data_IF_560127569082
#
_entry.id   IF_560127569082
#
_cell.length_a   1.000
_cell.length_b   1.000
_cell.length_c   1.000
_cell.angle_alpha   90.00
_cell.angle_beta   90.00
_cell.angle_gamma   90.00
#
_symmetry.space_group_name_H-M   'P 1'
#
loop_
_entity.id
_entity.type
_entity.pdbx_description
1 polymer ?
#
# COMPACT_ATOMS: atom_id res chain seq x y z
N UNK A 1 -30.86 36.71 -61.99
CA UNK A 1 -30.60 36.38 -60.65
C UNK A 1 -32.53 35.16 -60.88
N UNK A 2 -31.83 34.50 -59.35
CA UNK A 2 -30.86 33.74 -59.63
C UNK A 2 -31.07 32.29 -59.91
N UNK A 3 -29.97 31.82 -60.12
CA UNK A 3 -29.48 30.10 -60.00
C UNK A 3 -30.22 29.57 -58.97
N UNK A 4 -31.14 28.35 -58.99
CA UNK A 4 -31.19 27.62 -57.97
C UNK A 4 -29.69 26.74 -57.23
N UNK A 5 -29.57 27.27 -55.95
CA UNK A 5 -28.65 26.40 -55.17
C UNK A 5 -29.45 25.21 -55.19
N UNK A 6 -28.31 23.85 -55.45
CA UNK A 6 -28.62 22.74 -55.93
C UNK A 6 -28.46 22.51 -54.41
N UNK A 7 -28.98 22.95 -53.43
CA UNK A 7 -28.68 22.13 -51.77
C UNK A 7 -28.55 20.57 -51.99
N UNK A 8 -27.43 19.99 -52.24
CA UNK A 8 -26.73 19.07 -51.51
C UNK A 8 -27.41 18.58 -50.61
N UNK A 9 -28.53 17.67 -50.61
CA UNK A 9 -29.32 16.83 -49.87
C UNK A 9 -28.51 15.89 -49.39
N UNK A 10 -27.88 16.04 -47.81
CA UNK A 10 -27.11 14.90 -47.35
C UNK A 10 -27.88 13.74 -47.22
N UNK A 11 -27.38 12.17 -47.97
CA UNK A 11 -28.53 11.63 -47.79
C UNK A 11 -27.82 10.72 -46.35
N UNK A 12 -29.12 10.62 -45.58
CA UNK A 12 -28.56 9.78 -44.48
C UNK A 12 -28.66 8.41 -44.68
N UNK A 13 -27.07 8.19 -44.44
CA UNK A 13 -26.75 6.13 -44.63
C UNK A 13 -27.59 5.83 -42.97
N UNK A 14 -28.05 4.73 -42.92
CA UNK A 14 -28.65 4.41 -41.87
C UNK A 14 -28.07 3.29 -41.52
N UNK A 15 -26.94 2.86 -40.68
CA UNK A 15 -26.29 2.07 -39.85
C UNK A 15 -27.58 1.09 -39.74
N UNK A 16 -26.82 -0.48 -39.86
CA UNK A 16 -27.23 -1.87 -39.70
C UNK A 16 -27.74 -1.85 -38.56
N UNK A 17 -28.74 -2.65 -38.09
CA UNK A 17 -29.07 -3.52 -36.52
C UNK A 17 -27.39 -4.04 -36.14
N UNK A 18 -26.84 -4.40 -37.18
CA UNK A 18 -25.64 -5.63 -36.43
C UNK A 18 -25.03 -4.43 -35.80
N UNK A 19 -24.47 -3.50 -36.54
CA UNK A 19 -23.85 -2.52 -35.92
C UNK A 19 -24.35 -1.35 -34.72
N UNK A 20 -25.56 -1.00 -34.97
CA UNK A 20 -25.91 -0.47 -33.73
C UNK A 20 -25.95 -1.30 -32.72
N UNK A 21 -26.25 -2.52 -32.42
CA UNK A 21 -25.95 -3.48 -31.21
C UNK A 21 -24.04 -3.84 -30.92
N UNK A 22 -23.83 -3.98 -32.10
CA UNK A 22 -22.01 -4.18 -31.66
C UNK A 22 -21.46 -2.78 -30.90
N UNK A 23 -21.74 -1.31 -31.25
CA UNK A 23 -21.95 0.24 -30.29
C UNK A 23 -22.46 -0.15 -29.04
N UNK A 24 -23.59 -0.82 -28.82
CA UNK A 24 -24.16 -0.75 -28.03
C UNK A 24 -23.38 -2.08 -27.06
N UNK A 25 -23.04 -2.82 -27.24
CA UNK A 25 -22.15 -4.12 -26.33
C UNK A 25 -20.54 -3.30 -26.00
N UNK A 26 -20.00 -2.21 -27.44
CA UNK A 26 -18.50 -2.23 -26.79
C UNK A 26 -18.71 -0.91 -25.76
N UNK A 27 -20.15 0.19 -25.98
CA UNK A 27 -20.41 0.97 -24.83
C UNK A 27 -20.64 0.10 -23.61
N UNK A 28 -20.94 -0.49 -23.31
CA UNK A 28 -21.60 -1.60 -22.41
C UNK A 28 -20.32 -2.29 -21.72
N UNK A 29 -19.72 -2.87 -22.17
CA UNK A 29 -18.18 -2.93 -22.34
C UNK A 29 -16.84 -2.27 -21.74
N UNK A 30 -17.23 -0.93 -22.14
CA UNK A 30 -16.64 0.38 -21.65
C UNK A 30 -16.53 0.84 -20.19
N UNK A 31 -18.50 0.54 -19.86
CA UNK A 31 -18.85 0.89 -18.43
C UNK A 31 -18.12 0.40 -17.21
N UNK A 32 -18.68 -1.04 -17.77
CA UNK A 32 -18.20 -2.26 -16.98
C UNK A 32 -16.38 -1.88 -16.40
N UNK A 33 -15.68 -1.94 -17.65
CA UNK A 33 -14.27 -2.17 -17.46
C UNK A 33 -14.07 -0.21 -16.42
N UNK A 34 -14.53 0.82 -16.76
CA UNK A 34 -14.62 1.77 -16.30
C UNK A 34 -15.19 1.77 -14.69
N UNK A 35 -16.04 0.98 -14.49
CA UNK A 35 -16.77 0.54 -13.04
C UNK A 35 -15.56 -0.11 -12.19
N UNK A 36 -15.29 -1.28 -12.94
CA UNK A 36 -14.08 -2.20 -12.36
C UNK A 36 -12.87 -1.34 -11.75
N UNK A 37 -12.48 -0.82 -12.40
CA UNK A 37 -11.24 -0.02 -12.70
C UNK A 37 -11.39 1.09 -11.47
N UNK A 38 -12.26 1.69 -11.12
CA UNK A 38 -12.94 2.33 -10.20
C UNK A 38 -12.81 2.13 -8.78
N UNK A 39 -13.64 0.31 -8.82
CA UNK A 39 -13.96 -0.34 -7.54
C UNK A 39 -12.26 -0.71 -6.76
N UNK A 40 -11.56 -1.04 -7.91
CA UNK A 40 -10.21 -1.53 -7.90
C UNK A 40 -9.12 -0.73 -7.43
N UNK A 41 -9.25 0.80 -7.96
CA UNK A 41 -8.60 1.91 -7.24
C UNK A 41 -9.17 2.41 -5.66
N UNK A 42 -10.04 1.99 -5.49
CA UNK A 42 -10.38 2.44 -4.00
C UNK A 42 -9.81 1.11 -3.22
N UNK A 43 -10.03 -0.19 -3.90
CA UNK A 43 -9.26 -1.48 -3.19
C UNK A 43 -7.57 -0.63 -2.82
N UNK A 44 -6.94 -0.49 -4.13
CA UNK A 44 -5.43 -0.30 -3.48
C UNK A 44 -5.49 1.08 -2.34
N UNK A 45 -6.60 2.14 -2.53
CA UNK A 45 -6.20 3.04 -1.78
C UNK A 45 -6.02 2.53 0.00
N UNK A 46 -7.16 1.83 0.18
CA UNK A 46 -7.16 0.83 1.38
C UNK A 46 -6.14 0.32 1.40
N UNK A 47 -5.74 -0.12 0.52
CA UNK A 47 -4.23 -1.41 0.87
C UNK A 47 -3.20 -0.76 1.37
N UNK A 48 -2.97 0.82 0.67
CA UNK A 48 -1.95 1.71 1.07
C UNK A 48 -2.00 2.65 2.31
N UNK A 49 -3.18 2.31 2.54
CA UNK A 49 -3.43 2.60 4.11
C UNK A 49 -3.24 1.84 5.30
N UNK A 50 -3.24 0.94 4.80
CA UNK A 50 -3.00 -0.59 5.72
C UNK A 50 -1.30 -0.40 5.33
N UNK A 51 -0.71 -0.52 4.41
CA UNK A 51 0.71 -0.13 4.62
C UNK A 51 1.56 0.42 5.44
N UNK A 52 0.80 1.87 5.27
CA UNK A 52 1.31 3.21 5.80
C UNK A 52 0.98 2.93 7.60
N UNK A 53 0.00 2.16 7.98
CA UNK A 53 -0.02 2.31 9.45
C UNK A 53 0.94 0.86 9.99
N UNK A 54 1.15 -0.25 8.98
CA UNK A 54 1.95 -0.71 9.25
C UNK A 54 3.54 -0.79 9.40
N UNK A 55 4.05 0.29 8.59
CA UNK A 55 5.31 1.22 8.48
C UNK A 55 5.62 1.89 9.52
N UNK A 56 4.41 2.09 10.26
CA UNK A 56 4.39 3.16 11.61
C UNK A 56 4.95 2.52 12.63
N UNK A 57 3.86 1.17 12.61
CA UNK A 57 4.11 0.04 13.81
C UNK A 57 5.47 -0.20 13.42
N UNK A 58 6.32 -0.56 12.56
CA UNK A 58 7.75 -1.03 12.30
C UNK A 58 8.60 -0.16 12.97
N UNK A 59 8.51 1.09 12.87
CA UNK A 59 9.12 2.31 13.29
C UNK A 59 9.22 2.23 14.95
N UNK A 60 7.67 2.15 15.22
CA UNK A 60 7.52 1.98 16.45
C UNK A 60 8.48 1.34 17.40
N UNK A 61 8.30 -0.03 17.34
CA UNK A 61 8.68 -1.46 17.36
C UNK A 61 10.44 -1.45 17.28
N UNK A 62 10.81 -0.54 16.20
CA UNK A 62 12.38 -0.67 15.97
C UNK A 62 12.92 0.34 17.15
N UNK A 63 12.64 1.80 17.44
CA UNK A 63 12.44 2.34 18.19
C UNK A 63 12.80 1.70 19.94
N UNK A 64 11.42 1.52 20.14
CA UNK A 64 11.45 0.49 21.16
C UNK A 64 12.87 -0.69 21.55
N UNK A 65 13.02 -1.55 20.26
CA UNK A 65 14.20 -2.39 20.22
C UNK A 65 15.39 -2.05 20.44
N UNK A 66 15.47 -0.88 20.16
CA UNK A 66 16.83 0.32 20.14
C UNK A 66 17.42 0.41 21.49
N UNK A 67 16.19 1.24 22.26
CA UNK A 67 15.91 1.54 23.77
C UNK A 67 16.19 0.60 24.50
N UNK A 68 15.68 -0.45 24.37
CA UNK A 68 16.01 -2.12 25.25
C UNK A 68 17.63 -2.17 24.98
N UNK A 69 18.15 -2.03 23.63
CA UNK A 69 19.75 -2.47 23.55
C UNK A 69 20.11 -1.68 24.46
N UNK A 70 19.83 -0.37 24.21
CA UNK A 70 20.62 0.96 25.50
C UNK A 70 20.46 0.56 27.17
N UNK A 71 19.23 0.30 27.19
CA UNK A 71 18.85 -0.41 28.76
C UNK A 71 20.00 -1.61 28.53
N UNK A 72 19.77 -2.64 28.13
CA UNK A 72 20.21 -3.87 28.19
C UNK A 72 22.07 -3.29 28.45
N UNK A 73 22.53 -2.61 27.48
CA UNK A 73 23.70 -2.36 27.65
C UNK A 73 24.53 -1.56 29.13
N UNK A 74 23.46 -0.87 29.10
CA UNK A 74 23.78 0.07 30.69
C UNK A 74 23.59 -0.58 31.47
N UNK A 75 22.56 -1.44 31.99
CA UNK A 75 22.58 -3.03 32.71
C UNK A 75 23.93 -3.49 32.75
N UNK A 76 24.52 -4.00 31.82
CA UNK A 76 25.58 -4.89 31.46
C UNK A 76 27.02 -4.29 32.20
N UNK A 77 27.16 -3.00 31.95
CA UNK A 77 27.91 -1.60 32.37
C UNK A 77 27.80 -1.54 33.47
N UNK A 78 26.96 -1.60 34.29
CA UNK A 78 26.46 -1.09 35.99
C UNK A 78 26.99 -2.56 36.73
N UNK A 79 26.81 -3.79 35.64
CA UNK A 79 27.07 -5.08 36.57
C UNK A 79 28.09 -5.47 36.76
N UNK A 80 28.82 -5.51 35.38
CA UNK A 80 30.23 -5.20 35.31
C UNK A 80 31.34 -4.22 35.89
N UNK A 81 30.76 -2.71 36.19
CA UNK A 81 31.22 -2.12 37.36
C UNK A 81 31.09 -2.38 38.40
N UNK A 82 30.39 -3.27 38.84
CA UNK A 82 29.95 -3.10 40.43
C UNK A 82 30.62 -4.55 40.81
N UNK A 83 30.73 -5.88 39.94
CA UNK A 83 30.76 -7.22 40.18
C UNK A 83 32.37 -7.53 39.04
N UNK A 84 32.57 -7.00 38.34
CA UNK A 84 33.66 -7.51 37.60
C UNK A 84 33.41 -8.42 36.43
N UNK A 85 34.53 -8.65 35.50
CA UNK A 85 34.19 -9.73 34.54
C UNK A 85 33.82 -11.08 35.15
N UNK A 86 32.54 -11.62 34.94
CA UNK A 86 32.27 -12.70 35.25
C UNK A 86 30.55 -13.62 34.70
N UNK A 87 30.38 -14.06 34.95
CA UNK A 87 28.95 -14.95 34.75
C UNK A 87 27.99 -14.50 36.10
N UNK A 88 27.06 -13.58 35.59
CA UNK A 88 25.78 -13.39 36.64
C UNK A 88 24.70 -14.88 36.09
N UNK A 89 24.51 -15.55 36.77
CA UNK A 89 23.22 -16.44 36.51
C UNK A 89 21.78 -15.53 36.78
N UNK A 90 20.99 -15.59 35.91
CA UNK A 90 20.11 -14.32 36.27
C UNK A 90 18.82 -15.14 36.84
N UNK A 91 18.68 -16.57 36.85
CA UNK A 91 17.80 -17.20 37.51
C UNK A 91 18.07 -17.10 38.82
N UNK A 92 19.09 -17.47 39.57
CA UNK A 92 19.56 -17.58 40.59
C UNK A 92 20.18 -16.18 41.90
N UNK A 93 20.43 -15.35 41.29
CA UNK A 93 21.35 -13.93 40.71
C UNK A 93 22.82 -14.06 41.38
N UNK A 94 23.74 -15.07 41.26
CA UNK A 94 24.94 -15.64 41.84
C UNK A 94 25.78 -15.25 40.98
N UNK A 95 26.71 -14.35 40.91
CA UNK A 95 27.45 -13.92 40.31
C UNK A 95 28.86 -14.74 40.66
N UNK A 96 29.39 -14.83 39.22
CA UNK A 96 30.82 -16.05 39.57
C UNK A 96 31.64 -14.76 38.69
N UNK A 97 33.11 -14.95 39.28
CA UNK A 97 33.94 -13.68 38.31
C UNK A 97 34.89 -15.14 38.12
N UNK A 98 34.92 -14.49 36.32
CA UNK A 98 35.88 -15.22 36.23
C UNK A 98 37.60 -14.39 36.40
N UNK A 99 38.05 -15.40 36.93
CA UNK A 99 39.53 -15.47 37.16
C UNK A 99 40.49 -15.96 36.20
#
# INVERSE_FOLDING_TARGET
MPETKKTEEKKDVKITQEETDGIRELQNTYTQITVNMGQLSIAMERMKENIDAMETQREELLAQHNTAQEEEKKIVEELTEKYGVGNLDLDTGIFTPNE
#
